data_IF_047134249036
#
_entry.id   IF_047134249036
#
_cell.length_a   1.000
_cell.length_b   1.000
_cell.length_c   1.000
_cell.angle_alpha   90.00
_cell.angle_beta   90.00
_cell.angle_gamma   90.00
#
_symmetry.space_group_name_H-M   'P 1'
#
loop_
_entity.id
_entity.type
_entity.pdbx_description
1 polymer ?
#
# COMPACT_ATOMS: atom_id res chain seq x y z
N UNK A 1 3.28 25.48 -33.81
CA UNK A 1 3.78 23.63 -33.44
C UNK A 1 3.49 23.40 -32.31
N UNK A 2 2.75 23.02 -32.20
CA UNK A 2 2.01 22.38 -30.42
C UNK A 2 2.46 20.83 -30.17
N UNK A 3 3.88 21.38 -29.32
CA UNK A 3 4.51 19.81 -29.03
C UNK A 3 3.48 19.22 -28.22
N UNK A 4 3.20 18.35 -28.59
CA UNK A 4 2.49 16.99 -27.75
C UNK A 4 3.54 16.38 -26.53
N UNK A 5 3.02 17.24 -25.36
CA UNK A 5 3.48 16.22 -24.27
C UNK A 5 2.61 14.59 -24.53
N UNK A 6 3.80 13.78 -24.91
CA UNK A 6 3.36 12.53 -24.28
C UNK A 6 3.53 11.79 -23.03
N UNK A 7 2.42 12.27 -22.60
CA UNK A 7 2.34 11.44 -21.17
C UNK A 7 2.29 10.10 -21.34
N UNK A 8 3.85 9.69 -21.57
CA UNK A 8 4.13 8.55 -21.41
C UNK A 8 3.14 7.35 -20.37
N UNK A 9 2.60 5.95 -20.78
CA UNK A 9 1.92 5.20 -19.38
C UNK A 9 2.92 5.55 -18.28
N UNK A 10 3.07 6.12 -17.40
CA UNK A 10 3.51 6.45 -15.75
C UNK A 10 3.01 5.37 -15.32
N UNK A 11 4.26 4.40 -15.24
CA UNK A 11 4.03 3.05 -15.15
C UNK A 11 3.04 2.16 -14.17
N UNK A 12 2.04 2.23 -14.48
CA UNK A 12 0.82 1.17 -13.83
C UNK A 12 1.00 -0.11 -13.56
N UNK A 13 1.96 -0.83 -14.71
CA UNK A 13 2.40 -1.98 -14.63
C UNK A 13 3.65 -2.10 -13.17
N UNK A 14 4.19 -1.08 -12.37
CA UNK A 14 4.71 -0.75 -11.86
C UNK A 14 4.01 -1.35 -10.14
N UNK A 15 3.46 -0.86 -10.38
CA UNK A 15 2.29 -0.78 -8.33
C UNK A 15 1.52 -2.03 -8.84
N UNK A 16 0.77 -2.55 -9.97
CA UNK A 16 -0.02 -3.78 -9.79
C UNK A 16 0.71 -4.92 -9.34
N UNK A 17 2.33 -4.55 -9.52
CA UNK A 17 3.18 -5.67 -9.13
C UNK A 17 3.76 -5.77 -7.56
N UNK A 18 3.00 -5.11 -7.02
CA UNK A 18 3.67 -5.03 -5.58
C UNK A 18 2.36 -5.61 -4.65
N UNK A 19 3.13 -6.16 -3.98
CA UNK A 19 2.11 -7.19 -2.89
C UNK A 19 1.35 -6.07 -1.78
N UNK A 20 2.06 -5.15 -1.71
CA UNK A 20 1.67 -3.87 -0.40
C UNK A 20 0.67 -3.04 -1.05
N UNK A 21 0.45 -3.27 -2.41
CA UNK A 21 -0.55 -2.73 -3.30
C UNK A 21 -2.05 -3.51 -2.92
N UNK A 22 -2.31 -5.38 -2.91
CA UNK A 22 -2.29 -6.18 -3.13
C UNK A 22 -3.45 -5.67 -1.67
N UNK A 23 -2.13 -5.86 -0.44
CA UNK A 23 -2.41 -5.83 0.79
C UNK A 23 -3.18 -4.32 1.48
N UNK A 24 -2.96 -3.22 0.48
CA UNK A 24 -4.01 -1.62 1.17
C UNK A 24 -5.42 -1.94 0.33
N UNK A 25 -4.89 -2.54 -0.64
CA UNK A 25 -6.81 -2.55 -1.68
C UNK A 25 -7.34 -3.82 -0.60
N UNK A 26 -7.01 -4.78 -0.18
CA UNK A 26 -7.58 -5.93 0.35
C UNK A 26 -8.51 -5.26 2.18
N UNK A 27 -6.92 -4.58 2.40
CA UNK A 27 -7.12 -3.97 3.84
C UNK A 27 -8.67 -2.94 4.07
N UNK A 28 -8.84 -2.11 2.77
CA UNK A 28 -9.75 -0.93 2.84
C UNK A 28 -10.69 -1.44 2.16
N UNK A 29 -11.04 -2.62 2.02
CA UNK A 29 -12.43 -3.99 1.21
C UNK A 29 -12.83 -4.17 2.60
N UNK A 30 -11.81 -4.72 3.57
CA UNK A 30 -12.03 -5.99 4.59
C UNK A 30 -12.89 -5.14 5.82
N UNK A 31 -12.02 -3.63 6.32
CA UNK A 31 -12.40 -2.67 7.63
C UNK A 31 -13.05 -1.63 6.97
N UNK A 32 -13.91 -1.45 5.41
CA UNK A 32 -14.71 -0.71 5.00
C UNK A 32 -16.05 -0.35 6.02
N UNK A 33 -16.42 -1.81 6.40
CA UNK A 33 -17.56 -1.44 7.29
C UNK A 33 -16.94 -0.78 9.07
N UNK A 34 -15.94 -0.95 9.10
CA UNK A 34 -14.86 -0.75 10.65
C UNK A 34 -14.95 0.83 10.79
N UNK A 35 -14.31 1.12 9.65
CA UNK A 35 -13.71 2.25 9.54
C UNK A 35 -14.29 3.65 8.34
N UNK A 36 -15.29 3.02 7.60
CA UNK A 36 -16.21 3.47 6.81
C UNK A 36 -15.66 4.53 6.07
N UNK A 37 -15.07 3.38 5.44
CA UNK A 37 -13.50 3.77 3.77
C UNK A 37 -14.91 3.97 2.93
N UNK A 38 -14.50 4.91 2.11
CA UNK A 38 -15.21 5.09 0.78
C UNK A 38 -15.08 3.73 0.19
N UNK A 39 -16.02 3.13 -1.00
CA UNK A 39 -15.65 1.84 -1.29
C UNK A 39 -15.17 1.94 -2.85
N UNK A 40 -13.76 1.53 -3.19
CA UNK A 40 -13.29 1.18 -4.11
C UNK A 40 -12.94 0.08 -5.05
N UNK A 41 -13.05 0.29 -6.11
CA UNK A 41 -12.42 -0.96 -7.06
C UNK A 41 -11.10 -0.65 -7.25
N UNK A 42 -10.74 -1.64 -7.63
CA UNK A 42 -9.29 -1.88 -7.92
C UNK A 42 -8.16 -0.89 -8.31
N UNK A 43 -9.07 -0.31 -10.11
CA UNK A 43 -9.16 0.50 -10.54
C UNK A 43 -8.65 2.16 -10.38
N UNK A 44 -10.38 2.03 -9.40
CA UNK A 44 -10.08 3.78 -8.60
C UNK A 44 -9.22 3.64 -7.75
N UNK A 45 -8.69 2.63 -6.79
CA UNK A 45 -7.95 3.03 -5.99
C UNK A 45 -6.33 3.18 -6.26
N UNK A 46 -5.71 2.33 -7.71
CA UNK A 46 -5.14 2.78 -8.37
C UNK A 46 -4.78 4.03 -9.25
N UNK A 47 -6.15 4.65 -9.89
CA UNK A 47 -5.78 6.10 -9.86
C UNK A 47 -5.68 6.80 -8.64
N UNK A 48 -6.28 6.54 -7.77
CA UNK A 48 -6.28 7.55 -6.37
C UNK A 48 -4.79 7.99 -6.50
N UNK A 49 -3.76 6.75 -6.09
CA UNK A 49 -2.56 6.69 -6.07
C UNK A 49 -2.05 7.18 -6.85
N UNK A 50 -2.15 6.98 -8.32
CA UNK A 50 -1.66 8.07 -9.50
C UNK A 50 -1.72 9.38 -9.50
N UNK A 51 -2.92 9.99 -8.84
CA UNK A 51 -3.32 11.69 -8.27
C UNK A 51 -2.47 11.85 -7.18
N UNK A 52 -1.42 13.05 -7.82
CA UNK A 52 -0.54 13.49 -6.79
C UNK A 52 -1.20 14.54 -5.42
N UNK A 53 -2.78 14.85 -5.89
CA UNK A 53 -3.67 15.09 -4.58
C UNK A 53 -4.56 14.63 -4.88
N UNK A 54 -4.95 13.52 -4.11
CA UNK A 54 -6.64 13.43 -4.08
C UNK A 54 -6.94 13.26 -2.42
N UNK A 55 -7.95 13.54 -2.34
CA UNK A 55 -8.69 14.21 -0.84
C UNK A 55 -8.81 13.05 -0.33
N UNK A 56 -9.37 11.81 -0.90
CA UNK A 56 -10.09 10.42 -0.48
C UNK A 56 -8.94 10.04 0.11
N UNK A 57 -7.92 9.59 -0.67
CA UNK A 57 -6.91 9.06 0.16
C UNK A 57 -6.09 10.27 1.20
N UNK A 58 -6.34 11.74 1.77
CA UNK A 58 -6.06 12.17 2.08
C UNK A 58 -6.87 12.63 3.63
N UNK A 59 -7.91 11.98 3.53
CA UNK A 59 -9.08 11.25 4.14
C UNK A 59 -8.85 10.30 4.89
N UNK A 60 -8.16 9.18 4.19
CA UNK A 60 -7.87 7.84 5.00
C UNK A 60 -6.73 7.48 5.56
N UNK A 61 -5.85 8.59 4.72
CA UNK A 61 -4.42 8.76 5.91
C UNK A 61 -4.92 9.43 7.53
N UNK A 62 -5.82 10.88 7.10
CA UNK A 62 -5.71 11.44 8.38
C UNK A 62 -7.04 10.56 9.19
N UNK A 63 -7.89 9.51 9.02
CA UNK A 63 -8.33 8.73 9.92
C UNK A 63 -7.73 7.71 10.42
N UNK A 64 -6.79 7.27 9.52
CA UNK A 64 -5.85 6.09 10.25
C UNK A 64 -5.19 6.85 11.11
N UNK A 65 -4.55 8.06 10.66
CA UNK A 65 -3.82 8.76 11.97
C UNK A 65 -4.60 8.97 13.16
N UNK A 66 -5.81 9.57 13.21
CA UNK A 66 -6.96 9.67 14.29
C UNK A 66 -7.20 8.16 14.98
N UNK A 67 -7.10 7.46 14.32
CA UNK A 67 -7.17 5.85 15.04
C UNK A 67 -6.09 5.40 15.87
N UNK A 68 -4.45 5.63 15.26
CA UNK A 68 -3.41 5.28 16.06
C UNK A 68 -3.07 6.77 16.65
N UNK A 69 -3.50 7.56 16.94
CA UNK A 69 -3.05 8.83 17.78
C UNK A 69 -4.12 9.63 18.27
N UNK A 70 -5.69 8.99 18.84
CA UNK A 70 -6.35 9.42 19.06
C UNK A 70 -6.60 10.72 20.06
N UNK A 71 -5.63 10.84 20.46
CA UNK A 71 -4.80 12.74 21.21
C UNK A 71 -4.96 13.71 20.36
N UNK A 72 -4.76 13.48 18.93
CA UNK A 72 -4.32 14.47 18.44
C UNK A 72 -5.59 15.28 16.86
N UNK A 73 -5.54 16.77 17.02
CA UNK A 73 -6.24 17.26 16.36
C UNK A 73 -5.85 16.89 14.57
N UNK A 74 -6.25 15.61 13.73
CA UNK A 74 -5.53 15.27 12.39
C UNK A 74 -6.47 16.19 11.56
N UNK A 75 -6.11 16.40 10.65
CA UNK A 75 -7.30 17.33 9.47
C UNK A 75 -6.23 16.38 7.92
N UNK A 76 -7.26 16.55 7.14
CA UNK A 76 -6.58 16.22 5.40
C UNK A 76 -5.30 17.44 5.01
N UNK A 77 -5.03 18.00 5.52
CA UNK A 77 -4.07 19.63 5.84
C UNK A 77 -3.17 19.36 6.35
N UNK A 78 -3.34 18.41 7.92
CA UNK A 78 -1.95 18.62 8.50
C UNK A 78 -1.68 16.94 9.08
N UNK A 79 -2.24 15.67 8.00
CA UNK A 79 -2.09 14.76 8.14
C UNK A 79 -0.56 13.94 8.19
N UNK A 80 0.07 14.49 7.12
CA UNK A 80 1.80 14.32 6.47
C UNK A 80 2.39 14.76 7.46
N UNK A 81 2.38 16.35 8.12
CA UNK A 81 3.49 16.70 8.62
C UNK A 81 3.15 15.31 10.68
N UNK A 82 2.19 15.24 10.80
CA UNK A 82 2.32 14.43 11.68
C UNK A 82 2.63 12.50 11.53
N UNK A 83 2.04 12.49 10.39
CA UNK A 83 2.57 11.12 9.78
C UNK A 83 3.88 11.05 9.65
N UNK A 84 4.91 12.21 9.41
CA UNK A 84 6.08 12.41 9.41
C UNK A 84 6.95 12.09 10.67
N UNK A 85 6.00 12.87 11.60
CA UNK A 85 6.95 13.00 13.38
C UNK A 85 6.70 11.46 13.68
N UNK A 86 5.18 10.60 13.20
CA UNK A 86 5.03 9.58 13.91
C UNK A 86 6.51 8.25 13.27
N UNK A 87 6.62 8.81 11.88
CA UNK A 87 7.70 8.28 11.19
C UNK A 87 9.14 8.22 12.00
N UNK A 88 9.50 9.19 11.82
CA UNK A 88 10.79 9.44 13.05
C UNK A 88 10.79 9.11 14.23
N UNK A 89 9.66 8.92 14.94
CA UNK A 89 9.54 8.37 16.41
C UNK A 89 9.70 7.12 16.03
N UNK A 90 9.49 6.03 15.45
CA UNK A 90 9.08 5.14 15.35
C UNK A 90 9.98 4.25 14.41
N UNK A 91 10.74 4.99 13.49
CA UNK A 91 11.84 4.31 12.65
C UNK A 91 13.00 4.85 12.26
N UNK A 92 14.05 4.73 12.29
CA UNK A 92 15.01 5.08 12.23
C UNK A 92 15.75 4.99 10.57
N UNK A 93 15.26 3.71 9.93
CA UNK A 93 15.75 2.74 9.27
C UNK A 93 15.07 3.79 7.69
N UNK A 94 13.67 4.26 7.28
CA UNK A 94 13.04 4.68 6.49
C UNK A 94 12.09 5.82 7.16
N UNK A 95 12.56 7.23 6.77
CA UNK A 95 11.98 8.41 6.88
C UNK A 95 11.43 8.81 5.31
N UNK A 96 10.63 8.81 4.40
CA UNK A 96 10.55 9.44 3.19
C UNK A 96 10.35 10.93 3.10
N UNK A 97 9.76 11.14 3.92
CA UNK A 97 9.52 12.55 4.16
C UNK A 97 11.08 13.68 4.80
N UNK A 98 11.99 13.00 4.48
CA UNK A 98 13.39 13.19 4.58
C UNK A 98 13.35 14.92 3.37
N UNK A 99 14.50 15.45 3.63
CA UNK A 99 15.02 17.11 3.11
C UNK A 99 13.14 17.82 2.80
N UNK A 100 12.57 17.72 3.15
CA UNK A 100 11.12 18.43 3.21
C UNK A 100 10.26 17.50 2.32
N UNK A 101 10.57 16.46 1.66
CA UNK A 101 9.65 16.06 0.62
C UNK A 101 8.36 15.74 0.76
N UNK A 102 7.03 16.50 0.34
CA UNK A 102 5.79 16.07 0.11
C UNK A 102 5.31 15.00 -0.51
N UNK A 103 3.76 14.96 0.17
CA UNK A 103 3.07 13.51 -0.57
C UNK A 103 3.19 13.61 -2.10
N UNK A 104 2.81 14.96 -2.74
CA UNK A 104 2.96 15.34 -3.98
C UNK A 104 4.20 14.89 -4.69
N UNK A 105 5.37 15.24 -4.39
CA UNK A 105 6.37 14.64 -5.02
C UNK A 105 6.65 12.90 -5.01
N UNK A 106 5.89 12.18 -4.04
CA UNK A 106 6.03 10.82 -3.89
C UNK A 106 5.46 10.16 -5.72
N UNK A 107 6.48 9.47 -5.70
CA UNK A 107 6.06 8.28 -6.77
C UNK A 107 4.46 7.37 -6.15
N UNK A 108 3.81 6.51 -7.49
CA UNK A 108 2.84 6.09 -6.67
C UNK A 108 3.23 5.28 -6.36
N UNK A 109 4.20 4.29 -6.18
CA UNK A 109 4.49 3.37 -5.54
C UNK A 109 4.87 3.47 -4.16
N UNK A 110 5.72 4.49 -3.70
CA UNK A 110 5.78 5.26 -2.54
C UNK A 110 4.69 5.64 -2.05
N UNK A 111 3.74 6.80 -2.22
CA UNK A 111 2.63 6.30 -1.87
C UNK A 111 1.62 5.21 -1.50
N UNK A 112 2.10 4.09 -1.97
CA UNK A 112 1.94 2.74 -1.68
C UNK A 112 2.31 2.33 -0.42
N UNK A 113 3.51 2.37 -0.33
CA UNK A 113 3.96 1.98 0.29
C UNK A 113 3.80 3.48 1.85
N UNK A 114 3.81 4.52 1.47
CA UNK A 114 3.41 5.17 2.93
C UNK A 114 1.68 4.51 3.64
N UNK A 115 1.22 4.55 2.51
CA UNK A 115 -0.43 3.71 3.36
C UNK A 115 -0.33 2.71 3.89
N UNK A 116 0.32 1.31 3.66
CA UNK A 116 1.01 0.55 4.06
C UNK A 116 1.46 0.46 5.01
N UNK A 117 2.50 1.35 5.44
CA UNK A 117 3.05 1.36 6.77
C UNK A 117 2.53 2.29 8.04
N UNK A 118 1.37 3.09 8.00
CA UNK A 118 0.45 3.28 8.59
C UNK A 118 -0.32 2.20 9.21
N UNK A 119 -0.97 1.52 7.91
CA UNK A 119 -1.36 0.32 8.45
C UNK A 119 -0.54 -1.02 9.09
N UNK A 120 0.37 -0.95 9.04
CA UNK A 120 1.68 -1.79 9.81
C UNK A 120 1.32 -1.07 11.28
N UNK A 121 1.37 -0.13 11.30
CA UNK A 121 1.15 0.50 12.86
C UNK A 121 0.40 1.02 13.60
N UNK A 122 -0.90 0.43 12.59
CA UNK A 122 -1.96 0.03 13.20
C UNK A 122 -2.26 -1.31 14.06
N UNK A 123 -1.95 -2.11 12.98
CA UNK A 123 -1.60 -3.76 13.03
C UNK A 123 -0.37 -4.20 14.82
N UNK A 124 0.29 -3.27 15.03
CA UNK A 124 1.38 -3.29 15.69
C UNK A 124 0.23 -2.79 17.55
N UNK A 125 -0.51 -2.60 17.25
CA UNK A 125 -1.40 -1.85 18.09
C UNK A 125 -1.77 -2.73 18.84
N UNK A 126 -3.14 -2.36 19.41
CA UNK A 126 -4.14 -3.35 20.50
C UNK A 126 -5.02 -3.69 19.76
N UNK A 127 -5.22 -3.31 18.62
CA UNK A 127 -6.49 -4.04 17.41
C UNK A 127 -6.48 -5.44 17.29
N UNK A 128 -6.74 -6.87 17.44
CA UNK A 128 -6.98 -7.65 17.33
C UNK A 128 -7.13 -8.03 15.79
N UNK A 129 -8.18 -7.71 15.70
CA UNK A 129 -8.78 -7.81 13.85
C UNK A 129 -7.94 -7.20 12.96
N UNK A 130 -7.25 -6.25 13.16
CA UNK A 130 -6.24 -5.57 12.64
C UNK A 130 -5.07 -6.61 12.23
N UNK A 131 -4.53 -6.82 13.73
CA UNK A 131 -3.25 -7.92 14.13
C UNK A 131 -3.54 -8.95 13.11
N UNK A 132 -4.45 -10.09 13.26
CA UNK A 132 -4.83 -10.80 12.68
C UNK A 132 -5.10 -10.73 11.28
N UNK A 133 -5.93 -10.12 10.92
CA UNK A 133 -5.34 -9.53 9.25
C UNK A 133 -3.99 -9.57 8.79
N UNK A 134 -3.23 -8.57 9.47
CA UNK A 134 -1.91 -8.51 8.99
C UNK A 134 -0.98 -9.80 8.94
N UNK A 135 -1.62 -10.79 9.79
CA UNK A 135 -1.12 -11.61 10.01
C UNK A 135 -0.83 -12.88 9.05
N UNK A 136 -2.25 -13.22 9.09
CA UNK A 136 -3.06 -14.06 7.86
C UNK A 136 -2.79 -13.87 6.18
N UNK A 137 -2.79 -12.51 6.24
CA UNK A 137 -2.44 -11.86 4.86
C UNK A 137 -0.80 -12.35 4.38
N UNK A 138 0.14 -12.03 5.13
CA UNK A 138 1.64 -12.62 5.31
C UNK A 138 1.87 -14.20 5.34
N UNK A 139 0.97 -14.84 5.66
CA UNK A 139 0.80 -16.72 5.92
C UNK A 139 0.02 -16.78 4.86
N UNK A 140 1.20 -17.74 4.47
CA UNK A 140 1.09 -18.73 2.88
C UNK A 140 0.19 -19.45 3.15
N UNK A 141 -0.11 -20.27 4.61
CA UNK A 141 -0.90 -21.37 4.94
C UNK A 141 -1.67 -20.55 5.06
N UNK A 142 -2.68 -19.65 5.16
CA UNK A 142 -3.90 -18.73 5.65
C UNK A 142 -4.93 -19.22 4.49
N UNK A 143 -6.08 -19.57 5.19
CA UNK A 143 -6.98 -19.91 3.83
C UNK A 143 -7.67 -19.58 3.08
N UNK A 144 -6.93 -17.83 2.76
CA UNK A 144 -7.45 -17.23 2.11
C UNK A 144 -7.07 -17.00 0.74
N UNK A 145 -6.14 -17.86 0.68
CA UNK A 145 -5.14 -17.04 -0.70
C UNK A 145 -4.34 -18.19 -0.93
N UNK A 146 -4.95 -19.57 -2.32
CA UNK A 146 -4.21 -20.40 -2.43
C UNK A 146 -3.32 -19.77 -3.85
N UNK A 147 -2.21 -19.89 -4.07
CA UNK A 147 -1.54 -20.16 -4.74
C UNK A 147 -1.79 -20.79 -6.20
N UNK A 148 -2.21 -20.14 -7.32
CA UNK A 148 -3.55 -20.90 -8.51
C UNK A 148 -2.15 -21.46 -9.18
N UNK A 149 -0.87 -21.29 -9.52
CA UNK A 149 -0.25 -21.78 -10.08
C UNK A 149 1.17 -21.99 -9.85
N UNK A 150 1.96 -22.57 -10.83
CA UNK A 150 4.13 -22.06 -10.96
C UNK A 150 4.13 -21.89 -12.39
N UNK A 151 5.21 -21.53 -12.77
CA UNK A 151 5.34 -21.22 -14.33
C UNK A 151 6.54 -22.11 -14.29
N UNK A 152 7.81 -22.73 -15.91
CA UNK A 152 8.63 -23.20 -15.93
C UNK A 152 9.34 -22.71 -15.11
N UNK A 153 9.58 -21.43 -14.99
CA UNK A 153 10.41 -20.99 -14.35
C UNK A 153 10.43 -20.23 -12.63
N UNK A 154 9.72 -21.62 -12.17
CA UNK A 154 9.06 -20.98 -10.46
C UNK A 154 8.54 -20.26 -10.17
N UNK A 155 8.16 -19.23 -10.90
CA UNK A 155 7.58 -18.09 -10.07
C UNK A 155 5.83 -18.53 -9.47
N UNK A 156 5.68 -17.77 -9.03
CA UNK A 156 4.45 -18.63 -7.80
C UNK A 156 3.09 -17.37 -9.00
N UNK A 157 2.12 -17.62 -9.38
CA UNK A 157 0.99 -16.66 -9.59
C UNK A 157 0.31 -16.72 -8.60
N UNK A 158 -0.72 -16.10 -7.84
CA UNK A 158 -1.92 -15.73 -6.69
C UNK A 158 -3.08 -15.44 -7.38
N UNK A 159 -4.08 -15.21 -7.21
CA UNK A 159 -4.88 -14.82 -7.96
C UNK A 159 -6.14 -14.55 -7.01
N UNK A 160 -6.26 -13.03 -6.89
CA UNK A 160 -6.83 -11.86 -5.68
C UNK A 160 -8.13 -11.36 -6.10
N UNK A 161 -9.55 -12.02 -6.17
CA UNK A 161 -10.58 -11.38 -5.73
C UNK A 161 -11.16 -10.98 -7.70
N UNK A 162 -10.85 -10.27 -7.59
CA UNK A 162 -11.42 -8.79 -8.97
C UNK A 162 -10.56 -9.81 -10.58
N UNK A 163 -9.92 -10.32 -10.87
CA UNK A 163 -9.46 -10.83 -11.84
C UNK A 163 -8.14 -10.66 -11.93
N UNK A 164 -7.25 -10.51 -10.59
CA UNK A 164 -6.03 -9.68 -10.86
C UNK A 164 -4.83 -10.99 -10.36
N UNK A 165 -4.22 -11.56 -11.74
CA UNK A 165 -3.15 -12.90 -11.60
C UNK A 165 -1.76 -11.92 -11.15
N UNK A 166 -1.31 -12.14 -9.70
CA UNK A 166 -0.05 -11.85 -9.28
C UNK A 166 1.11 -12.68 -9.71
N UNK A 167 2.28 -12.64 -9.93
CA UNK A 167 3.23 -12.95 -10.25
C UNK A 167 4.48 -12.81 -9.44
N UNK A 168 4.84 -14.05 -8.39
CA UNK A 168 6.02 -13.20 -7.79
C UNK A 168 7.12 -13.80 -8.52
N UNK A 169 8.11 -13.50 -8.73
CA UNK A 169 9.31 -13.84 -9.40
C UNK A 169 10.37 -14.36 -8.54
N UNK A 170 10.33 -15.66 -8.10
CA UNK A 170 11.55 -16.40 -7.47
C UNK A 170 12.78 -16.64 -8.06
N UNK A 171 13.59 -15.41 -8.23
CA UNK A 171 14.74 -15.10 -8.66
C UNK A 171 15.66 -16.55 -8.68
N UNK A 172 16.30 -17.01 -9.72
CA UNK A 172 17.56 -18.13 -9.73
C UNK A 172 18.00 -18.08 -8.95
N UNK A 173 18.90 -18.37 -7.59
CA UNK A 173 19.66 -18.74 -6.70
C UNK A 173 20.47 -18.93 -8.16
N UNK A 174 21.53 -18.11 -8.35
CA UNK A 174 22.64 -18.31 -9.17
C UNK A 174 23.55 -19.95 -8.66
N UNK A 175 23.13 -20.75 -9.43
CA UNK A 175 23.78 -22.11 -9.58
C UNK A 175 25.58 -21.51 -10.12
N UNK A 176 25.98 -21.02 -8.84
CA UNK A 176 27.38 -21.46 -8.37
C UNK A 176 28.00 -22.60 -9.56
N UNK A 177 28.54 -22.02 -10.65
CA UNK A 177 29.41 -23.44 -11.36
C UNK A 177 30.47 -23.28 -10.94
N UNK A 178 31.02 -24.66 -9.83
CA UNK A 178 31.98 -24.83 -9.80
C UNK A 178 33.06 -25.23 -11.16
#
# INVERSE_FOLDING_TARGET
MRRRHKQGALSTNGMRSMWEFVFVSQFLRVFQGKFGFVHFTSEELENAFLESHNSTLFGIFSQLLRILLPKRDIKTTTWQDVFKEELERRSSEWCPFEEGKRYDEFSPKERVLLLKRLIDYLADGKDDELNEFAKDFLNPNSSRVKPIGRDASNNIYWYFDDLRLYREIIGKKGRRTG
#
